data_IF_424200801231
#
_entry.id   IF_424200801231
#
_cell.length_a   1.000
_cell.length_b   1.000
_cell.length_c   1.000
_cell.angle_alpha   90.00
_cell.angle_beta   90.00
_cell.angle_gamma   90.00
#
_symmetry.space_group_name_H-M   'P 1'
#
loop_
_entity.id
_entity.type
_entity.pdbx_description
1 polymer ?
#
# COMPACT_ATOMS: atom_id res chain seq x y z
N UNK A 1 -48.46 21.05 20.26
CA UNK A 1 -47.07 19.41 20.40
C UNK A 1 -45.95 19.75 19.47
N UNK A 2 -44.97 20.59 19.96
CA UNK A 2 -44.05 20.71 18.78
C UNK A 2 -43.23 19.22 19.06
N UNK A 3 -42.62 18.91 17.94
CA UNK A 3 -41.46 17.86 17.52
C UNK A 3 -40.92 18.59 17.89
N UNK A 4 -39.76 18.60 18.47
CA UNK A 4 -38.38 19.13 19.00
C UNK A 4 -37.57 17.91 18.31
N UNK A 5 -36.86 17.88 17.09
CA UNK A 5 -35.97 17.09 16.18
C UNK A 5 -34.58 17.02 16.90
N UNK A 6 -34.67 15.75 17.78
CA UNK A 6 -33.65 14.80 17.95
C UNK A 6 -32.72 15.29 17.55
N UNK A 7 -31.93 16.62 16.98
CA UNK A 7 -30.37 16.89 16.18
C UNK A 7 -29.53 16.28 17.20
N UNK A 8 -29.22 14.59 16.36
CA UNK A 8 -27.93 14.25 16.39
C UNK A 8 -26.52 15.21 16.72
N UNK A 9 -26.14 15.49 17.80
CA UNK A 9 -24.87 16.42 17.74
C UNK A 9 -23.60 15.93 16.99
N UNK A 10 -23.18 16.36 16.26
CA UNK A 10 -21.66 16.06 15.48
C UNK A 10 -21.21 15.57 16.54
N UNK A 11 -20.45 14.43 16.54
CA UNK A 11 -19.57 13.55 17.26
C UNK A 11 -18.23 14.06 16.57
N UNK A 12 -17.59 15.30 17.13
CA UNK A 12 -16.00 15.93 16.93
C UNK A 12 -14.84 14.33 16.39
N UNK A 13 -15.46 13.58 15.78
CA UNK A 13 -14.33 12.59 15.45
C UNK A 13 -13.09 13.26 16.08
N UNK A 14 -12.33 12.49 17.36
CA UNK A 14 -11.35 12.75 17.68
C UNK A 14 -10.02 13.44 16.91
N UNK A 15 -9.62 14.13 16.72
CA UNK A 15 -8.55 14.24 15.72
C UNK A 15 -7.24 12.95 16.24
N UNK A 16 -7.31 12.28 14.82
CA UNK A 16 -6.24 11.32 15.18
C UNK A 16 -5.08 10.91 15.64
N UNK A 17 -5.05 10.56 16.87
CA UNK A 17 -3.77 11.42 17.50
C UNK A 17 -2.31 11.02 16.49
N UNK A 18 -1.76 11.64 16.55
CA UNK A 18 -0.13 11.89 15.40
C UNK A 18 0.60 11.56 16.26
N UNK A 19 1.80 10.60 15.82
CA UNK A 19 2.54 10.34 16.44
C UNK A 19 3.80 11.24 16.12
N UNK A 20 3.96 11.79 14.97
CA UNK A 20 4.82 12.52 14.34
C UNK A 20 4.44 13.80 14.28
N UNK A 21 5.48 14.97 14.36
CA UNK A 21 4.73 16.37 13.85
C UNK A 21 4.64 16.77 12.54
N UNK A 22 5.66 16.09 11.42
CA UNK A 22 5.80 16.21 10.29
C UNK A 22 3.67 15.59 9.92
N UNK A 23 3.18 16.32 8.67
CA UNK A 23 2.01 15.68 8.24
C UNK A 23 2.32 14.38 7.29
N UNK A 24 1.90 13.60 7.42
CA UNK A 24 2.20 12.10 6.29
C UNK A 24 3.26 11.28 6.60
N UNK A 25 3.97 11.56 7.43
CA UNK A 25 4.65 10.42 7.82
C UNK A 25 4.10 9.15 9.12
N UNK A 26 3.24 9.59 9.82
CA UNK A 26 2.41 8.54 10.35
C UNK A 26 1.71 7.64 9.33
N UNK A 27 1.20 8.42 8.28
CA UNK A 27 -0.01 7.47 7.14
C UNK A 27 1.30 6.66 6.41
N UNK A 28 2.27 7.02 5.81
CA UNK A 28 3.42 6.63 5.52
C UNK A 28 4.13 5.42 6.42
N UNK A 29 3.75 5.42 7.50
CA UNK A 29 4.87 4.43 8.47
C UNK A 29 3.64 3.22 8.33
N UNK A 30 2.36 3.82 8.42
CA UNK A 30 1.45 2.70 8.53
C UNK A 30 1.37 1.96 6.93
N UNK A 31 1.43 2.76 6.13
CA UNK A 31 1.73 1.65 4.64
C UNK A 31 2.53 0.98 4.57
N UNK A 32 3.73 1.32 4.95
CA UNK A 32 5.35 0.33 5.33
C UNK A 32 4.96 -0.47 6.40
N UNK A 33 4.24 -0.46 7.42
CA UNK A 33 4.05 -1.70 8.17
C UNK A 33 2.78 -2.44 7.56
N UNK A 34 1.62 -1.68 6.71
CA UNK A 34 0.55 -2.98 6.22
C UNK A 34 1.56 -3.90 4.68
N UNK A 35 2.32 -2.89 4.38
CA UNK A 35 3.18 -3.84 3.26
C UNK A 35 4.50 -4.89 3.81
N UNK A 36 5.04 -4.48 4.73
CA UNK A 36 5.96 -5.19 5.76
C UNK A 36 4.79 -6.82 5.92
N UNK A 37 4.02 -6.52 6.56
CA UNK A 37 2.62 -7.57 6.57
C UNK A 37 1.89 -8.91 5.78
N UNK A 38 2.09 -7.76 4.45
CA UNK A 38 1.94 -8.51 3.36
C UNK A 38 3.17 -9.05 2.31
N UNK A 39 3.87 -8.41 2.57
CA UNK A 39 5.56 -9.28 2.04
C UNK A 39 5.89 -10.48 2.95
N UNK A 40 5.17 -10.85 4.36
CA UNK A 40 5.85 -11.86 5.55
C UNK A 40 4.79 -12.52 4.68
N UNK A 41 3.38 -12.67 4.41
CA UNK A 41 2.39 -13.69 4.23
C UNK A 41 2.45 -14.28 3.04
N UNK A 42 3.33 -13.56 2.35
CA UNK A 42 4.10 -13.89 0.44
C UNK A 42 5.01 -15.06 1.15
N UNK A 43 5.92 -14.52 1.43
CA UNK A 43 7.29 -15.38 1.83
C UNK A 43 6.81 -16.62 2.96
N UNK A 44 5.78 -16.43 4.05
CA UNK A 44 4.74 -18.13 4.67
C UNK A 44 4.06 -19.10 3.26
N UNK A 45 3.54 -18.44 2.17
CA UNK A 45 2.99 -19.04 1.02
C UNK A 45 4.53 -19.65 0.37
N UNK A 46 5.58 -18.87 -0.53
CA UNK A 46 6.31 -19.53 -0.63
C UNK A 46 7.44 -20.59 0.43
N UNK A 47 7.31 -20.61 1.66
CA UNK A 47 8.07 -21.68 2.29
C UNK A 47 6.68 -22.48 2.34
N UNK A 48 5.64 -22.69 2.78
CA UNK A 48 4.25 -23.59 2.57
C UNK A 48 4.37 -24.37 1.15
N UNK A 49 5.02 -23.66 -0.30
CA UNK A 49 5.25 -24.27 -1.51
C UNK A 49 6.59 -25.02 -1.77
N UNK A 50 7.28 -24.64 -0.90
CA UNK A 50 8.78 -25.14 -1.18
C UNK A 50 8.68 -26.62 -0.27
N UNK A 51 8.35 -26.69 1.11
CA UNK A 51 7.98 -27.49 1.93
C UNK A 51 7.14 -29.01 1.17
N UNK A 52 5.86 -28.02 0.51
CA UNK A 52 4.94 -29.19 0.50
C UNK A 52 5.52 -29.81 -0.59
N UNK A 53 6.00 -29.40 -1.72
CA UNK A 53 6.83 -29.66 -3.07
C UNK A 53 8.38 -30.49 -2.88
N UNK A 54 8.99 -30.19 -1.33
CA UNK A 54 9.99 -31.17 -1.11
C UNK A 54 9.57 -32.39 -0.42
N UNK A 55 8.04 -32.69 0.39
CA UNK A 55 7.54 -33.65 1.40
C UNK A 55 7.55 -34.43 -0.10
N UNK A 56 6.47 -33.67 -1.13
CA UNK A 56 5.73 -34.71 -2.41
C UNK A 56 6.86 -35.30 -3.06
N UNK A 57 8.31 -34.69 -2.77
CA UNK A 57 9.42 -35.78 -4.02
C UNK A 57 9.16 -35.08 -5.10
N UNK A 58 8.89 -34.00 -5.34
CA UNK A 58 9.07 -33.23 -6.48
C UNK A 58 10.13 -32.38 -6.99
N UNK A 59 10.65 -31.74 -5.48
CA UNK A 59 11.54 -31.02 -5.71
C UNK A 59 12.57 -31.84 -4.87
N UNK A 60 13.65 -31.65 -4.94
CA UNK A 60 14.76 -31.97 -4.09
C UNK A 60 15.66 -30.44 -3.24
N UNK A 61 15.94 -30.21 -2.08
CA UNK A 61 16.65 -29.41 -1.55
C UNK A 61 17.63 -28.49 -2.29
N UNK A 62 18.49 -29.43 -2.95
CA UNK A 62 19.74 -29.97 -3.76
C UNK A 62 19.37 -28.70 -5.02
N UNK A 63 18.49 -29.06 -5.59
CA UNK A 63 17.52 -28.70 -6.86
C UNK A 63 17.08 -27.51 -6.40
N UNK A 64 17.02 -26.56 -5.20
CA UNK A 64 16.37 -25.33 -5.05
C UNK A 64 17.42 -24.57 -5.12
N UNK A 65 18.74 -24.90 -4.18
CA UNK A 65 20.05 -24.50 -3.91
C UNK A 65 20.68 -24.28 -5.05
N UNK A 66 20.49 -25.06 -6.42
CA UNK A 66 21.56 -25.41 -7.40
C UNK A 66 20.61 -24.81 -8.37
N UNK A 67 19.47 -24.58 -7.88
CA UNK A 67 18.53 -23.49 -9.13
C UNK A 67 19.73 -22.29 -9.91
N UNK A 68 19.40 -22.38 -10.81
CA UNK A 68 19.92 -20.56 -11.73
C UNK A 68 18.93 -20.19 -12.60
N UNK A 69 18.56 -19.45 -12.38
CA UNK A 69 17.71 -18.99 -13.94
C UNK A 69 17.84 -18.61 -14.89
N UNK A 70 17.57 -18.69 -15.99
CA UNK A 70 18.21 -18.51 -17.54
C UNK A 70 18.20 -17.09 -17.52
N UNK A 71 18.69 -16.71 -18.60
CA UNK A 71 19.20 -15.35 -18.88
C UNK A 71 17.56 -14.71 -19.72
N UNK A 72 16.92 -15.76 -20.39
CA UNK A 72 15.15 -15.22 -20.37
C UNK A 72 14.63 -14.89 -19.28
N UNK A 73 14.57 -15.77 -18.50
CA UNK A 73 13.64 -16.48 -16.97
C UNK A 73 14.04 -14.89 -16.59
N UNK A 74 14.97 -13.81 -16.34
CA UNK A 74 16.06 -13.33 -15.71
C UNK A 74 15.06 -11.71 -16.09
N UNK A 75 15.41 -11.70 -17.35
CA UNK A 75 14.92 -10.88 -18.09
C UNK A 75 13.51 -10.26 -18.09
N UNK A 76 12.75 -11.51 -18.24
CA UNK A 76 10.84 -11.71 -17.53
C UNK A 76 10.96 -10.83 -16.31
N UNK A 77 11.68 -11.43 -15.38
CA UNK A 77 11.67 -10.96 -14.01
C UNK A 77 12.15 -9.62 -13.79
N UNK A 78 12.77 -9.04 -14.09
CA UNK A 78 13.33 -7.75 -14.77
C UNK A 78 12.58 -6.52 -15.29
N UNK A 79 11.83 -7.46 -16.02
CA UNK A 79 10.66 -6.26 -16.46
C UNK A 79 9.69 -6.17 -15.81
N UNK A 80 9.03 -7.30 -15.19
CA UNK A 80 7.78 -7.65 -14.13
C UNK A 80 8.44 -6.73 -13.00
N UNK A 81 9.38 -6.58 -12.43
CA UNK A 81 10.05 -5.71 -11.07
C UNK A 81 9.89 -4.23 -11.80
N UNK A 82 10.71 -3.82 -13.41
CA UNK A 82 9.88 -2.28 -13.42
C UNK A 82 8.90 -1.94 -13.86
N UNK A 83 7.61 -2.68 -14.05
CA UNK A 83 6.07 -2.26 -14.74
C UNK A 83 5.44 -2.38 -12.67
N UNK A 84 6.37 -3.36 -11.89
CA UNK A 84 5.07 -3.35 -10.97
C UNK A 84 5.99 -2.06 -9.68
N UNK A 85 7.30 -1.56 -9.81
CA UNK A 85 7.48 -0.34 -10.03
C UNK A 85 7.01 1.15 -10.40
N UNK A 86 6.52 0.94 -11.60
CA UNK A 86 6.17 2.15 -12.21
C UNK A 86 4.39 2.08 -11.82
N UNK A 87 4.05 1.13 -11.72
CA UNK A 87 2.36 1.03 -11.26
C UNK A 87 2.76 1.52 -9.38
N UNK A 88 3.59 1.81 -8.52
CA UNK A 88 3.45 2.39 -7.17
C UNK A 88 4.02 3.65 -7.19
N UNK A 89 4.94 4.07 -8.22
CA UNK A 89 5.17 5.03 -8.37
C UNK A 89 3.93 6.13 -9.06
N UNK A 90 3.16 5.22 -9.92
CA UNK A 90 2.09 6.08 -10.57
C UNK A 90 1.29 6.80 -9.80
N UNK A 91 0.56 6.35 -8.80
CA UNK A 91 -0.37 6.36 -7.80
C UNK A 91 0.41 7.90 -6.66
N UNK A 92 1.81 7.95 -6.94
CA UNK A 92 2.52 8.86 -6.36
C UNK A 92 2.47 10.15 -6.92
N UNK A 93 2.70 9.62 -8.11
CA UNK A 93 2.62 11.28 -9.45
C UNK A 93 1.07 11.73 -9.60
N UNK A 94 -0.32 10.83 -9.51
CA UNK A 94 -1.28 11.15 -9.37
C UNK A 94 -1.66 12.32 -8.62
N UNK A 95 -0.81 11.58 -7.26
CA UNK A 95 -1.50 12.69 -5.78
C UNK A 95 -0.64 13.84 -5.90
N UNK A 96 0.51 13.69 -6.43
CA UNK A 96 1.30 15.43 -6.71
C UNK A 96 0.61 16.34 -7.85
N UNK A 97 0.48 15.44 -8.89
CA UNK A 97 0.02 16.79 -9.47
C UNK A 97 -1.49 16.96 -9.61
N UNK A 98 -2.28 16.43 -8.74
CA UNK A 98 -3.39 16.48 -7.55
C UNK A 98 -3.30 17.59 -6.86
N UNK A 99 -2.16 17.71 -5.84
CA UNK A 99 -2.03 18.73 -4.89
C UNK A 99 -1.36 20.15 -5.44
N UNK A 100 -0.96 19.65 -7.16
CA UNK A 100 -0.29 20.74 -7.38
C UNK A 100 -1.21 21.77 -8.34
N UNK A 101 -2.31 21.03 -8.85
CA UNK A 101 -3.53 21.66 -9.60
C UNK A 101 -4.44 22.69 -8.69
N UNK A 102 -4.58 22.35 -7.33
CA UNK A 102 -4.97 23.45 -6.47
C UNK A 102 -4.22 24.39 -6.42
N UNK A 103 -4.68 25.75 -7.07
CA UNK A 103 -4.73 26.98 -6.57
C UNK A 103 -6.33 27.68 -7.20
N UNK A 104 -7.32 27.30 -6.48
CA UNK A 104 -8.40 28.44 -6.74
C UNK A 104 -9.37 28.40 -5.38
N UNK A 105 -8.79 29.23 -4.82
CA UNK A 105 -9.85 29.46 -3.15
C UNK A 105 -11.04 29.76 -3.85
N UNK A 106 -12.36 29.18 -3.74
CA UNK A 106 -14.00 29.94 -3.87
C UNK A 106 -14.15 31.09 -3.12
N UNK A 107 -14.15 31.85 -3.56
CA UNK A 107 -14.60 33.93 -2.48
C UNK A 107 -14.96 33.13 -2.16
N UNK A 108 -15.81 33.95 -0.46
CA UNK A 108 -16.81 33.49 0.19
C UNK A 108 -17.77 34.05 -0.01
N UNK A 109 -18.84 33.96 0.27
CA UNK A 109 -20.42 34.14 -0.43
C UNK A 109 -20.45 36.10 0.58
N UNK A 110 -20.26 37.00 -0.57
CA UNK A 110 -21.02 37.67 -0.04
C UNK A 110 -22.38 37.90 0.75
N UNK A 111 -22.51 38.11 2.13
CA UNK A 111 -23.96 38.22 2.60
C UNK A 111 -24.45 39.52 2.28
N UNK A 112 -25.78 39.24 2.52
CA UNK A 112 -26.78 40.49 1.92
C UNK A 112 -26.89 41.92 3.33
#
# INVERSE_FOLDING_TARGET
>A
MSNDENKLRYSVRGKKSRFFESDGVDELVSICMSIAQELWVVKEELAMIKNLTINKGLITKKDLDDFKFTKRQKENLNKDNKEFIDRVFFTLRESVEAAEAEPDEPKPPTVP
#
